data_IF_167431397621
#
_entry.id   IF_167431397621
#
_cell.length_a   1.000
_cell.length_b   1.000
_cell.length_c   1.000
_cell.angle_alpha   90.00
_cell.angle_beta   90.00
_cell.angle_gamma   90.00
#
_symmetry.space_group_name_H-M   'P 1'
#
loop_
_entity.id
_entity.type
_entity.pdbx_description
1 polymer ?
#
# COMPACT_ATOMS: atom_id res chain seq x y z
N UNK A 1 -30.51 -9.05 -28.41
CA UNK A 1 -31.15 -7.93 -27.39
C UNK A 1 -30.96 -6.80 -27.44
N UNK A 2 -30.54 -5.47 -27.71
CA UNK A 2 -30.37 -4.15 -27.41
C UNK A 2 -30.62 -3.42 -26.57
N UNK A 3 -29.60 -2.89 -25.37
CA UNK A 3 -29.78 -1.91 -24.51
C UNK A 3 -29.09 -1.03 -24.89
N UNK A 4 -29.97 0.13 -24.79
CA UNK A 4 -29.45 1.93 -25.07
C UNK A 4 -29.32 2.10 -23.59
N UNK A 5 -28.20 3.11 -23.44
CA UNK A 5 -28.07 3.84 -22.31
C UNK A 5 -27.77 5.17 -22.84
N UNK A 6 -28.54 6.50 -22.66
CA UNK A 6 -28.84 7.64 -22.12
C UNK A 6 -29.47 8.49 -21.52
N UNK A 7 -28.25 9.17 -21.14
CA UNK A 7 -28.60 10.47 -20.29
C UNK A 7 -27.88 11.62 -20.15
N UNK A 8 -28.40 12.45 -20.88
CA UNK A 8 -27.42 13.71 -20.92
C UNK A 8 -28.38 14.23 -19.60
N UNK A 9 -28.19 14.83 -19.23
CA UNK A 9 -28.22 16.23 -18.40
C UNK A 9 -27.33 17.53 -17.97
N UNK A 10 -27.03 18.48 -18.36
CA UNK A 10 -26.48 19.59 -18.53
C UNK A 10 -27.04 20.70 -18.86
N UNK A 11 -27.04 21.19 -17.55
CA UNK A 11 -26.87 22.99 -17.97
C UNK A 11 -28.10 23.74 -17.04
N UNK A 12 -28.13 24.35 -16.18
CA UNK A 12 -27.86 25.84 -15.92
C UNK A 12 -28.27 26.26 -14.32
N UNK A 13 -27.40 27.17 -13.70
CA UNK A 13 -27.62 28.21 -13.08
C UNK A 13 -26.03 29.12 -12.64
N UNK A 14 -24.97 29.37 -13.86
CA UNK A 14 -24.87 30.94 -13.61
C UNK A 14 -24.45 31.70 -12.43
N UNK A 15 -23.74 32.32 -12.47
CA UNK A 15 -23.51 33.72 -12.00
C UNK A 15 -23.21 33.86 -10.96
N UNK A 16 -21.76 33.61 -9.79
CA UNK A 16 -21.14 35.48 -9.06
C UNK A 16 -20.00 35.59 -9.18
N UNK A 17 -19.55 36.56 -9.97
CA UNK A 17 -18.40 37.48 -9.77
C UNK A 17 -17.96 37.68 -8.71
N UNK A 18 -16.85 37.36 -7.91
CA UNK A 18 -16.60 38.59 -7.21
C UNK A 18 -14.88 38.33 -7.34
N UNK A 19 -13.91 39.00 -8.22
CA UNK A 19 -12.70 39.63 -8.52
C UNK A 19 -12.03 39.63 -6.79
N UNK A 20 -10.51 39.32 -6.33
CA UNK A 20 -9.90 38.99 -5.82
C UNK A 20 -8.52 39.00 -5.97
N UNK A 21 -7.68 39.69 -7.20
CA UNK A 21 -5.96 40.15 -7.19
C UNK A 21 -5.29 40.64 -5.74
N UNK A 22 -4.75 39.95 -4.90
CA UNK A 22 -3.48 40.52 -4.44
C UNK A 22 -1.86 39.87 -4.89
N UNK A 23 -2.32 40.96 -5.96
CA UNK A 23 -0.35 40.46 -6.05
C UNK A 23 0.34 41.59 -4.84
N UNK A 24 1.74 40.45 -4.29
CA UNK A 24 2.70 41.17 -3.46
C UNK A 24 4.04 40.53 -3.96
N UNK A 25 4.48 41.56 -4.36
CA UNK A 25 5.82 41.38 -5.31
C UNK A 25 6.95 42.53 -4.80
N UNK A 26 8.15 41.96 -4.34
CA UNK A 26 9.43 42.95 -4.35
C UNK A 26 9.72 42.88 -3.02
N UNK A 27 10.44 42.56 -2.21
CA UNK A 27 12.10 43.57 -2.20
C UNK A 27 12.98 42.17 -1.86
N UNK A 28 13.64 41.25 -2.18
CA UNK A 28 14.99 41.78 -2.51
C UNK A 28 16.18 41.95 -1.64
N UNK A 29 17.07 40.94 -1.72
CA UNK A 29 17.86 41.30 -1.36
C UNK A 29 19.44 40.26 -2.46
N UNK A 30 19.84 41.20 -3.05
CA UNK A 30 20.95 40.36 -4.02
C UNK A 30 21.97 40.21 -3.43
N UNK A 31 23.01 38.94 -4.35
CA UNK A 31 23.91 38.72 -5.17
C UNK A 31 25.38 39.10 -4.50
N UNK A 32 26.23 37.44 -4.88
CA UNK A 32 27.24 37.20 -5.09
C UNK A 32 27.72 35.96 -5.64
N UNK A 33 28.46 36.32 -6.92
CA UNK A 33 28.69 35.02 -7.20
C UNK A 33 30.02 35.19 -7.85
N UNK A 34 30.97 33.80 -7.83
CA UNK A 34 32.26 34.02 -8.36
C UNK A 34 32.75 32.49 -8.38
N UNK A 35 32.85 31.36 -8.91
CA UNK A 35 33.79 30.90 -9.83
C UNK A 35 34.84 30.37 -9.74
N UNK A 36 35.32 29.31 -9.81
CA UNK A 36 36.37 28.55 -10.39
C UNK A 36 37.64 28.75 -10.26
N UNK A 37 38.59 28.17 -9.60
CA UNK A 37 39.50 27.38 -10.22
C UNK A 37 40.78 26.72 -9.27
N UNK A 38 40.76 25.80 -9.91
CA UNK A 38 42.17 24.70 -9.69
C UNK A 38 43.37 25.42 -9.58
N UNK A 39 44.21 24.22 -8.60
CA UNK A 39 45.27 23.99 -8.83
C UNK A 39 46.18 23.22 -7.31
N UNK A 40 46.48 21.94 -7.29
CA UNK A 40 47.93 21.57 -6.87
C UNK A 40 48.90 22.28 -6.91
N UNK A 41 49.95 22.00 -5.49
CA UNK A 41 50.82 21.53 -5.45
C UNK A 41 51.73 21.49 -4.23
N UNK A 42 51.86 20.48 -4.08
CA UNK A 42 53.35 19.97 -3.25
C UNK A 42 53.45 20.26 -1.17
N UNK A 43 53.09 19.15 -0.76
CA UNK A 43 54.70 18.47 0.40
C UNK A 43 54.43 19.56 1.07
N UNK A 44 54.72 18.90 2.16
CA UNK A 44 56.03 18.47 3.29
C UNK A 44 55.66 18.13 4.59
N UNK A 45 55.98 16.78 4.99
CA UNK A 45 56.68 16.23 6.26
C UNK A 45 55.20 16.20 7.26
N UNK A 46 54.73 15.06 7.55
CA UNK A 46 54.86 14.23 8.98
C UNK A 46 55.19 15.01 10.32
N UNK A 47 54.23 14.93 11.46
CA UNK A 47 54.80 15.08 12.95
C UNK A 47 53.53 14.41 13.25
N UNK A 48 53.50 13.01 13.86
CA UNK A 48 53.16 12.39 14.67
C UNK A 48 52.56 12.74 15.55
N UNK A 49 51.69 12.47 16.88
CA UNK A 49 51.13 12.83 17.63
C UNK A 49 49.76 11.88 18.12
N UNK A 50 50.15 10.79 18.35
CA UNK A 50 49.20 9.50 18.95
C UNK A 50 48.42 9.81 20.19
N UNK A 51 47.66 10.53 20.41
CA UNK A 51 46.86 10.38 22.05
C UNK A 51 45.77 9.01 21.88
N UNK A 52 46.22 8.22 23.08
CA UNK A 52 45.32 7.25 23.51
C UNK A 52 43.61 7.98 23.21
N UNK A 53 42.65 6.89 22.61
CA UNK A 53 42.38 5.92 23.29
C UNK A 53 40.70 5.86 23.97
N UNK A 54 39.87 5.68 23.41
CA UNK A 54 38.19 5.15 23.70
C UNK A 54 37.64 4.91 22.50
N UNK A 55 37.83 3.41 21.84
CA UNK A 55 36.66 3.52 20.87
C UNK A 55 36.22 2.50 21.23
N UNK A 56 35.13 2.45 21.05
CA UNK A 56 33.87 2.01 21.44
C UNK A 56 33.81 0.84 21.49
N UNK A 57 33.64 -0.70 22.69
CA UNK A 57 33.28 -1.62 21.68
C UNK A 57 32.44 -1.75 20.86
N UNK A 58 32.58 -2.49 19.90
CA UNK A 58 31.67 -3.12 18.82
C UNK A 58 30.23 -3.48 19.40
N UNK A 59 28.97 -2.61 19.44
CA UNK A 59 27.53 -3.31 19.38
C UNK A 59 27.45 -4.60 18.49
N UNK A 60 27.59 -5.70 19.63
CA UNK A 60 27.23 -7.14 18.87
C UNK A 60 25.80 -7.23 18.71
N UNK A 61 25.66 -6.72 17.06
CA UNK A 61 24.06 -6.96 16.56
C UNK A 61 24.26 -8.55 16.45
N UNK A 62 22.85 -8.38 17.69
CA UNK A 62 22.47 -9.93 18.13
C UNK A 62 21.98 -10.07 16.62
N UNK A 63 22.06 -11.13 16.04
CA UNK A 63 21.72 -12.20 15.36
C UNK A 63 20.53 -12.30 15.51
N UNK A 64 19.37 -11.35 14.74
CA UNK A 64 17.94 -12.13 14.78
C UNK A 64 18.00 -13.60 14.81
N UNK A 65 17.36 -14.50 15.84
CA UNK A 65 17.32 -16.26 15.09
C UNK A 65 16.54 -16.09 13.93
N UNK A 66 17.25 -16.53 12.70
CA UNK A 66 16.73 -16.85 11.38
C UNK A 66 15.96 -18.40 11.59
N UNK A 67 15.22 -17.56 11.99
CA UNK A 67 13.90 -18.58 12.45
C UNK A 67 13.95 -19.46 10.94
N UNK A 68 14.12 -20.74 10.73
CA UNK A 68 13.87 -21.41 9.13
C UNK A 68 12.62 -21.37 8.81
N UNK A 69 11.69 -21.40 9.46
CA UNK A 69 9.94 -20.83 9.20
C UNK A 69 10.14 -19.01 8.36
N UNK A 70 9.70 -19.34 7.09
CA UNK A 70 9.42 -18.16 6.43
C UNK A 70 7.82 -17.28 7.25
N UNK A 71 8.42 -16.19 7.72
CA UNK A 71 7.33 -15.58 8.82
C UNK A 71 6.07 -15.55 8.09
N UNK A 72 5.83 -15.60 6.98
CA UNK A 72 4.56 -15.37 6.40
C UNK A 72 3.55 -16.71 6.50
N UNK A 73 4.73 -18.08 6.64
CA UNK A 73 4.00 -19.59 7.36
C UNK A 73 3.29 -18.96 8.51
N UNK A 74 4.09 -18.03 9.16
CA UNK A 74 3.04 -17.96 11.24
C UNK A 74 1.88 -16.91 10.85
N UNK A 75 1.37 -17.39 12.25
CA UNK A 75 -0.38 -16.96 12.35
C UNK A 75 0.28 -15.16 12.86
N UNK A 76 -0.47 -14.53 11.98
CA UNK A 76 -0.85 -13.10 12.55
C UNK A 76 -2.11 -12.25 12.99
N UNK A 77 -3.02 -13.09 12.99
CA UNK A 77 -3.99 -12.91 14.00
C UNK A 77 -3.51 -12.47 15.37
N UNK A 78 -4.59 -11.32 15.37
CA UNK A 78 -4.18 -11.14 17.21
C UNK A 78 -2.98 -10.14 17.39
N UNK A 79 -2.39 -10.13 16.36
CA UNK A 79 -0.92 -8.94 15.93
C UNK A 79 -1.68 -7.69 16.09
N UNK A 80 -0.73 -6.69 16.50
CA UNK A 80 -0.81 -4.88 15.73
C UNK A 80 0.22 -4.78 14.57
N UNK A 81 -0.61 -3.77 14.25
CA UNK A 81 0.39 -2.74 12.84
C UNK A 81 1.80 -2.97 13.59
N UNK A 82 2.04 -2.43 14.93
CA UNK A 82 3.80 -2.19 16.01
C UNK A 82 3.85 -3.89 15.45
N UNK A 83 3.67 -4.52 15.73
CA UNK A 83 4.06 -6.07 15.66
C UNK A 83 4.32 -6.49 14.43
N UNK A 84 3.67 -6.01 13.30
CA UNK A 84 3.53 -6.44 12.29
C UNK A 84 4.77 -5.84 11.54
N UNK A 85 5.08 -4.21 11.90
CA UNK A 85 6.75 -3.26 11.50
C UNK A 85 8.02 -3.93 11.85
N UNK A 86 7.30 -4.44 12.74
CA UNK A 86 8.85 -5.37 13.54
C UNK A 86 9.61 -6.81 12.66
N UNK A 87 8.78 -6.79 11.82
CA UNK A 87 8.67 -8.72 11.33
C UNK A 87 9.64 -8.20 9.83
N UNK A 88 9.67 -7.04 9.50
CA UNK A 88 10.68 -6.52 8.48
C UNK A 88 9.99 -6.67 7.16
N UNK A 89 8.24 -6.83 6.60
CA UNK A 89 7.82 -7.44 5.74
C UNK A 89 7.27 -6.41 5.10
N UNK A 90 6.74 -6.35 3.67
CA UNK A 90 6.34 -5.09 3.08
C UNK A 90 5.10 -5.44 2.52
N UNK A 91 4.84 -3.90 2.51
CA UNK A 91 3.44 -3.61 2.37
C UNK A 91 3.41 -3.94 0.84
N UNK A 92 2.55 -4.40 -0.02
CA UNK A 92 2.30 -4.48 -1.21
C UNK A 92 1.06 -3.71 -1.61
N UNK A 93 0.11 -3.68 -0.98
CA UNK A 93 -1.07 -2.84 -1.16
C UNK A 93 -1.62 -2.94 0.37
N UNK A 94 -2.44 -1.14 0.45
CA UNK A 94 -3.36 -0.97 1.44
C UNK A 94 -5.01 -0.77 1.03
N UNK A 95 -5.88 -0.82 1.63
CA UNK A 95 -7.10 0.02 1.43
C UNK A 95 -7.57 -0.30 2.73
N UNK A 96 -8.24 1.03 3.23
CA UNK A 96 -9.23 1.09 4.15
C UNK A 96 -10.71 0.59 3.80
N UNK A 97 -11.60 0.46 4.70
CA UNK A 97 -12.69 0.06 4.20
C UNK A 97 -13.72 0.60 5.69
N UNK A 98 -14.83 1.19 5.04
CA UNK A 98 -15.63 2.42 6.11
C UNK A 98 -16.75 1.47 6.16
N UNK A 99 -16.98 0.60 7.53
CA UNK A 99 -18.54 0.24 7.50
C UNK A 99 -19.18 0.35 9.23
N UNK A 100 -20.00 1.57 8.46
CA UNK A 100 -21.10 2.36 9.53
C UNK A 100 -19.89 3.38 10.47
N UNK A 101 -19.55 3.32 11.20
CA UNK A 101 -18.88 3.32 12.25
C UNK A 101 -17.72 3.31 12.61
N UNK A 102 -16.98 1.69 11.80
CA UNK A 102 -16.07 0.66 12.39
C UNK A 102 -15.32 1.05 11.28
N UNK A 103 -13.66 1.19 11.63
CA UNK A 103 -12.75 1.33 10.31
C UNK A 103 -12.28 0.14 10.47
N UNK A 104 -11.99 -0.34 8.94
CA UNK A 104 -11.28 -1.57 9.08
C UNK A 104 -10.45 -1.32 7.67
N UNK A 105 -9.11 -2.37 7.83
CA UNK A 105 -8.70 -2.37 6.51
C UNK A 105 -8.48 -3.57 5.84
N UNK A 106 -7.70 -3.34 4.37
CA UNK A 106 -7.30 -5.04 3.52
C UNK A 106 -6.09 -4.35 3.57
N UNK A 107 -4.45 -5.24 4.04
CA UNK A 107 -3.58 -5.17 3.42
C UNK A 107 -2.77 -6.26 2.87
N UNK A 108 -1.69 -5.97 1.79
CA UNK A 108 -0.98 -7.31 1.16
C UNK A 108 0.25 -7.24 2.18
N UNK A 109 1.13 -7.99 1.88
CA UNK A 109 1.96 -8.50 2.27
C UNK A 109 3.48 -9.51 2.24
N UNK A 110 4.48 -8.88 2.03
CA UNK A 110 5.10 -10.26 1.14
C UNK A 110 6.59 -10.17 1.71
N UNK A 111 7.69 -11.17 1.83
CA UNK A 111 8.74 -10.84 2.03
C UNK A 111 9.85 -10.02 1.65
N UNK A 112 9.38 -9.94 0.28
CA UNK A 112 10.10 -9.10 -0.44
C UNK A 112 9.27 -8.20 -1.23
N UNK A 113 9.72 -6.86 -1.91
CA UNK A 113 9.55 -6.13 -2.73
C UNK A 113 8.22 -6.97 -4.20
N UNK A 114 9.68 -8.34 -4.69
CA UNK A 114 8.95 -8.28 -5.93
C UNK A 114 8.11 -9.66 -5.75
N UNK A 115 8.08 -10.16 -5.19
CA UNK A 115 7.32 -10.96 -4.32
C UNK A 115 6.02 -10.63 -4.46
N UNK A 116 5.22 -8.95 -3.99
CA UNK A 116 4.37 -8.41 -4.43
C UNK A 116 3.61 -8.94 -5.87
N UNK A 117 4.11 -9.46 -7.00
CA UNK A 117 3.09 -9.58 -7.72
C UNK A 117 3.69 -10.95 -8.45
N UNK A 118 4.88 -11.72 -7.53
CA UNK A 118 4.92 -13.16 -8.18
C UNK A 118 6.22 -13.87 -6.93
N UNK A 119 5.14 -14.16 -5.93
CA UNK A 119 5.60 -15.03 -4.85
C UNK A 119 4.45 -15.07 -3.54
N UNK A 120 4.87 -15.95 -2.55
CA UNK A 120 4.27 -16.16 -1.83
C UNK A 120 3.25 -14.66 -0.72
N UNK A 121 2.35 -14.46 -0.44
CA UNK A 121 2.12 -12.59 0.19
C UNK A 121 0.69 -13.80 1.38
N UNK A 122 0.80 -12.87 2.55
CA UNK A 122 -0.31 -13.01 2.85
C UNK A 122 -1.28 -11.60 2.95
N UNK A 123 -2.48 -11.76 2.59
CA UNK A 123 -3.02 -10.45 2.93
C UNK A 123 -4.23 -10.67 4.41
N UNK A 124 -4.52 -9.24 4.64
CA UNK A 124 -4.55 -9.29 6.17
C UNK A 124 -5.78 -8.11 6.11
N UNK A 125 -6.88 -8.73 6.92
CA UNK A 125 -8.21 -8.11 7.62
C UNK A 125 -8.11 -7.69 8.93
N UNK A 126 -7.87 -5.86 8.79
CA UNK A 126 -7.31 -5.11 9.94
C UNK A 126 -8.55 -4.46 10.73
N UNK A 127 -8.22 -4.10 11.92
CA UNK A 127 -9.36 -3.78 12.76
C UNK A 127 -8.98 -2.78 13.13
N UNK A 128 -9.49 -1.18 13.13
CA UNK A 128 -8.78 0.08 13.59
C UNK A 128 -9.18 -0.08 15.34
N UNK A 129 -8.04 0.08 16.13
CA UNK A 129 -8.30 0.34 17.41
C UNK A 129 -8.26 1.73 17.80
N UNK A 130 -7.53 2.37 17.38
CA UNK A 130 -6.73 3.27 17.92
C UNK A 130 -5.54 4.89 17.11
N UNK A 131 -5.17 5.64 17.18
CA UNK A 131 -3.97 6.58 17.12
C UNK A 131 -3.37 6.13 17.71
N UNK A 132 -2.20 6.10 17.45
CA UNK A 132 -0.68 6.46 18.40
C UNK A 132 -0.68 7.85 18.93
N UNK A 133 0.37 8.19 19.79
CA UNK A 133 0.38 9.71 20.05
C UNK A 133 1.43 10.14 18.75
N UNK A 134 2.38 9.36 18.14
CA UNK A 134 2.28 10.12 16.73
C UNK A 134 1.58 10.07 15.54
N UNK A 135 -0.21 9.87 15.89
CA UNK A 135 -1.13 9.96 14.63
C UNK A 135 -1.00 8.94 13.66
N UNK A 136 -0.03 7.87 14.28
CA UNK A 136 0.00 7.03 12.96
C UNK A 136 -1.31 5.75 13.73
N UNK A 137 -2.37 5.80 12.80
CA UNK A 137 -3.04 4.53 12.71
C UNK A 137 -3.20 3.00 13.43
N UNK A 138 -3.40 2.36 14.02
CA UNK A 138 -3.05 1.47 15.03
C UNK A 138 -4.06 0.17 14.12
N UNK A 139 -4.01 -1.06 13.92
CA UNK A 139 -4.69 -1.72 13.74
C UNK A 139 -4.57 -3.30 14.76
N UNK A 140 -5.53 -4.12 14.54
CA UNK A 140 -5.27 -5.54 14.94
C UNK A 140 -5.94 -5.82 13.91
N UNK A 141 -5.01 -7.46 14.03
CA UNK A 141 -5.30 -8.33 12.55
C UNK A 141 -6.26 -9.13 13.31
N UNK A 142 -7.44 -8.92 12.67
CA UNK A 142 -8.46 -9.98 13.05
C UNK A 142 -8.67 -11.29 12.01
N UNK A 143 -7.96 -11.58 10.61
CA UNK A 143 -8.37 -12.78 9.91
C UNK A 143 -7.04 -12.52 8.69
N UNK A 144 -6.91 -13.23 8.34
CA UNK A 144 -5.79 -13.42 7.35
C UNK A 144 -6.05 -14.51 5.87
N UNK A 145 -5.19 -14.54 5.08
CA UNK A 145 -4.79 -15.33 3.85
C UNK A 145 -4.01 -15.43 3.47
N UNK A 146 -3.35 -16.90 3.55
CA UNK A 146 -1.79 -17.00 2.97
C UNK A 146 -2.09 -17.30 1.42
N UNK A 147 -1.34 -16.55 0.54
CA UNK A 147 -1.82 -16.61 -0.95
C UNK A 147 -0.58 -16.51 -1.56
N UNK A 148 -0.44 -17.28 -3.11
CA UNK A 148 0.97 -16.86 -4.09
C UNK A 148 0.11 -16.53 -5.19
N UNK A 149 1.03 -15.37 -5.21
CA UNK A 149 0.73 -14.83 -6.79
C UNK A 149 1.79 -15.00 -7.49
N UNK A 150 1.36 -15.33 -8.74
CA UNK A 150 1.99 -15.33 -9.68
C UNK A 150 1.40 -14.42 -11.31
N UNK A 151 1.88 -13.32 -11.19
CA UNK A 151 0.96 -11.84 -12.07
C UNK A 151 1.84 -12.63 -13.60
N UNK A 152 0.70 -12.47 -14.65
CA UNK A 152 -0.46 -12.56 -14.49
C UNK A 152 -1.86 -13.42 -14.38
N UNK A 153 -1.01 -14.91 -14.34
CA UNK A 153 -2.18 -16.26 -14.20
C UNK A 153 -3.09 -15.98 -12.80
N UNK A 154 -2.07 -15.65 -11.84
CA UNK A 154 -3.15 -15.50 -10.74
C UNK A 154 -2.57 -14.07 -10.16
N UNK A 155 -3.99 -13.53 -9.59
CA UNK A 155 -3.62 -12.16 -8.19
C UNK A 155 -4.56 -11.83 -8.01
N UNK A 156 -4.27 -11.68 -6.67
CA UNK A 156 -5.28 -11.22 -5.75
C UNK A 156 -5.44 -9.56 -5.08
N UNK A 157 -6.58 -9.22 -5.36
CA UNK A 157 -7.09 -7.66 -5.11
C UNK A 157 -8.14 -7.33 -4.36
N UNK A 158 -8.31 -6.66 -3.95
CA UNK A 158 -9.69 -5.76 -3.49
C UNK A 158 -10.26 -5.05 -4.73
N UNK A 159 -11.82 -5.33 -4.66
CA UNK A 159 -12.75 -5.18 -5.76
C UNK A 159 -13.74 -5.00 -5.58
N UNK A 160 -14.37 -3.79 -6.50
CA UNK A 160 -15.53 -3.48 -5.86
C UNK A 160 -16.94 -4.10 -7.06
N UNK A 161 -17.72 -5.08 -6.67
CA UNK A 161 -18.35 -5.75 -7.21
C UNK A 161 -20.11 -5.73 -6.65
N UNK A 162 -21.00 -5.57 -7.39
CA UNK A 162 -22.70 -5.77 -7.22
C UNK A 162 -22.91 -7.09 -7.26
N UNK A 163 -23.16 -7.88 -6.66
CA UNK A 163 -23.27 -9.22 -6.43
C UNK A 163 -25.03 -9.26 -5.71
N UNK A 164 -25.27 -8.69 -4.93
CA UNK A 164 -26.88 -8.47 -3.92
C UNK A 164 -27.25 -7.15 -4.31
N UNK A 165 -27.16 -6.59 -5.50
CA UNK A 165 -28.03 -5.40 -6.03
C UNK A 165 -27.44 -4.06 -5.08
N UNK A 166 -26.31 -4.58 -3.90
CA UNK A 166 -25.68 -3.49 -3.36
C UNK A 166 -24.13 -3.49 -4.22
N UNK A 167 -23.39 -2.73 -4.16
CA UNK A 167 -21.99 -2.39 -4.57
C UNK A 167 -21.65 -2.87 -3.13
N UNK A 168 -20.49 -3.58 -3.06
CA UNK A 168 -19.61 -3.83 -1.70
C UNK A 168 -18.00 -4.10 -2.28
N UNK A 169 -17.20 -4.05 -1.56
CA UNK A 169 -15.83 -4.46 -1.54
C UNK A 169 -15.79 -6.28 -1.45
N UNK A 170 -14.88 -6.67 -1.88
CA UNK A 170 -14.71 -8.21 -2.05
C UNK A 170 -12.90 -8.48 -2.66
N UNK A 171 -12.86 -9.62 -1.51
CA UNK A 171 -11.25 -9.78 -2.23
C UNK A 171 -11.36 -11.31 -3.41
N UNK A 172 -10.58 -10.96 -4.63
CA UNK A 172 -11.14 -11.64 -5.83
C UNK A 172 -9.42 -12.81 -6.23
N UNK A 173 -9.50 -13.61 -6.38
CA UNK A 173 -8.42 -14.25 -7.17
C UNK A 173 -8.91 -14.01 -8.52
N UNK A 174 -8.40 -13.83 -9.43
CA UNK A 174 -8.02 -14.04 -11.33
C UNK A 174 -6.82 -13.92 -11.52
N UNK A 175 -7.26 -13.96 -13.07
CA UNK A 175 -6.03 -13.71 -14.27
C UNK A 175 -6.36 -12.40 -14.59
N UNK A 176 -5.19 -11.29 -14.63
CA UNK A 176 -5.20 -10.36 -15.22
C UNK A 176 -4.98 -10.68 -16.91
N UNK A 177 -5.71 -10.36 -17.48
CA UNK A 177 -5.21 -10.37 -19.08
C UNK A 177 -4.71 -9.08 -19.80
N UNK A 178 -4.70 -7.96 -19.13
CA UNK A 178 -4.33 -6.79 -19.50
C UNK A 178 -5.58 -6.27 -19.97
N UNK A 179 -6.33 -6.86 -20.15
CA UNK A 179 -8.21 -6.23 -20.57
C UNK A 179 -8.73 -5.22 -19.92
N UNK A 180 -9.56 -4.35 -20.52
CA UNK A 180 -10.34 -3.22 -19.37
C UNK A 180 -11.31 -4.33 -18.06
N UNK A 181 -11.93 -5.77 -18.52
CA UNK A 181 -12.61 -6.33 -18.07
C UNK A 181 -11.97 -7.47 -17.90
N UNK A 182 -11.68 -7.74 -16.47
CA UNK A 182 -11.67 -9.16 -15.86
C UNK A 182 -12.60 -10.27 -15.87
N UNK A 183 -12.23 -11.52 -16.37
CA UNK A 183 -13.43 -12.61 -16.62
C UNK A 183 -13.30 -14.00 -16.43
N UNK A 184 -11.88 -13.92 -15.83
CA UNK A 184 -11.58 -15.17 -15.34
C UNK A 184 -11.45 -15.37 -13.67
N UNK A 185 -11.93 -15.43 -13.16
CA UNK A 185 -12.40 -15.47 -11.79
C UNK A 185 -12.34 -16.68 -11.44
N UNK A 186 -11.22 -17.00 -10.37
CA UNK A 186 -11.36 -18.41 -9.24
C UNK A 186 -11.74 -18.08 -8.65
N UNK A 187 -11.91 -17.44 -6.87
CA UNK A 187 -12.33 -16.97 -6.31
C UNK A 187 -12.71 -16.12 -5.52
N UNK A 188 -13.78 -15.39 -4.80
CA UNK A 188 -13.73 -14.47 -4.29
C UNK A 188 -13.99 -14.72 -2.70
N UNK A 189 -13.71 -13.83 -2.10
CA UNK A 189 -13.67 -13.31 -0.32
C UNK A 189 -14.73 -12.51 -0.51
N UNK A 190 -16.09 -12.96 0.79
CA UNK A 190 -16.60 -11.67 0.96
C UNK A 190 -16.24 -10.95 1.68
N UNK A 191 -15.85 -10.12 2.59
CA UNK A 191 -15.30 -9.38 3.60
C UNK A 191 -16.39 -9.06 4.77
N UNK A 192 -16.81 -9.87 5.64
CA UNK A 192 -17.77 -10.03 6.79
C UNK A 192 -17.17 -9.25 7.58
N UNK A 193 -17.58 -7.88 8.06
CA UNK A 193 -17.40 -7.21 9.21
C UNK A 193 -18.41 -7.81 10.45
N UNK A 194 -19.39 -8.60 10.65
CA UNK A 194 -19.87 -8.68 11.89
C UNK A 194 -18.64 -10.25 12.56
N UNK A 195 -18.58 -10.67 11.38
CA UNK A 195 -17.85 -12.00 11.83
C UNK A 195 -16.39 -11.77 12.27
N UNK A 196 -15.96 -10.92 11.36
CA UNK A 196 -14.06 -10.40 11.17
C UNK A 196 -13.49 -11.14 10.55
N UNK A 197 -14.25 -11.60 9.06
CA UNK A 197 -13.46 -12.35 8.26
C UNK A 197 -13.75 -12.34 6.89
N UNK A 198 -12.82 -12.92 6.04
CA UNK A 198 -12.82 -13.76 4.95
C UNK A 198 -13.41 -14.72 4.53
N UNK A 199 -15.00 -14.47 4.08
CA UNK A 199 -15.65 -15.67 3.68
C UNK A 199 -15.91 -15.72 2.41
N UNK A 200 -14.71 -17.26 2.16
CA UNK A 200 -15.14 -17.67 0.08
C UNK A 200 -16.79 -17.64 0.05
N UNK A 201 -16.69 -17.32 -0.93
CA UNK A 201 -18.05 -17.31 -1.58
C UNK A 201 -18.34 -17.85 -3.25
N UNK A 202 -19.18 -18.42 -3.38
CA UNK A 202 -19.07 -19.48 -5.09
C UNK A 202 -19.04 -18.05 -6.06
N UNK A 203 -18.45 -17.94 -6.82
CA UNK A 203 -18.13 -17.10 -8.24
C UNK A 203 -19.52 -17.08 -8.63
N UNK A 204 -20.17 -15.72 -8.96
CA UNK A 204 -21.79 -16.28 -9.52
C UNK A 204 -21.35 -16.70 -11.11
N UNK A 205 -22.38 -16.63 -11.60
CA UNK A 205 -21.80 -16.90 -13.19
C UNK A 205 -21.50 -15.79 -13.95
N UNK A 206 -20.78 -15.70 -15.15
CA UNK A 206 -20.48 -14.55 -16.04
C UNK A 206 -20.06 -13.65 -15.48
N UNK A 207 -19.61 -13.67 -14.18
CA UNK A 207 -19.09 -12.42 -13.31
C UNK A 207 -18.17 -11.76 -14.00
N UNK A 208 -18.26 -10.61 -14.33
CA UNK A 208 -17.38 -9.61 -15.46
C UNK A 208 -17.00 -8.27 -13.99
N UNK A 209 -15.90 -8.17 -14.19
CA UNK A 209 -15.34 -6.52 -13.16
C UNK A 209 -14.31 -5.89 -13.98
N UNK A 210 -14.25 -4.25 -14.01
CA UNK A 210 -13.18 -3.74 -14.24
C UNK A 210 -12.00 -4.04 -13.73
N UNK A 211 -10.88 -4.36 -14.61
CA UNK A 211 -9.48 -4.62 -14.09
C UNK A 211 -8.94 -2.71 -13.45
N UNK A 212 -8.31 -3.56 -12.55
CA UNK A 212 -8.13 -1.87 -11.41
C UNK A 212 -6.66 -1.63 -12.13
N UNK A 213 -6.34 -2.35 -12.67
CA UNK A 213 -4.81 -1.89 -13.29
C UNK A 213 -4.94 -1.89 -14.22
N UNK A 214 -5.71 -1.43 -15.18
CA UNK A 214 -6.03 -0.45 -16.56
C UNK A 214 -5.92 0.41 -16.53
N UNK A 215 -5.50 0.96 -17.17
CA UNK A 215 -5.10 2.36 -17.60
C UNK A 215 -5.10 2.52 -18.71
N UNK A 216 -5.69 3.40 -19.92
CA UNK A 216 -5.67 3.75 -21.17
C UNK A 216 -4.79 4.38 -21.69
N UNK A 217 -3.62 3.47 -22.45
CA UNK A 217 -2.73 4.21 -23.33
C UNK A 217 -2.60 5.23 -24.16
#
# INVERSE_FOLDING_TARGET
MKFYFQSKFLSKMTKNIIILSILLAFTSCKKEESVSNLQNSDSTTISKNIVKDTLAQPIELKEIPQDPHDILDTSFIGKTTIEINKLNIHECFGMLLEDNEQKFAIAKYSNVVDDCFKGKNKILFEKFMNYYDNGKANFKIVDELNVITNHPKTYFNAVHLTLDGSEKVYLAEYEDSGKESITRIYKIWKIDFDVEKFVEIKVPQNLTFLNPEYAEE
#
